data_IF_075980617977
#
_entry.id   IF_075980617977
#
_cell.length_a   1.000
_cell.length_b   1.000
_cell.length_c   1.000
_cell.angle_alpha   90.00
_cell.angle_beta   90.00
_cell.angle_gamma   90.00
#
_symmetry.space_group_name_H-M   'P 1'
#
loop_
_entity.id
_entity.type
_entity.pdbx_description
1 polymer ?
#
# COMPACT_ATOMS: atom_id res chain seq x y z
N UNK A 1 -22.36 10.83 -38.98
CA UNK A 1 -20.85 9.73 -38.37
C UNK A 1 -20.19 10.22 -37.20
N UNK A 2 -19.92 11.54 -36.82
CA UNK A 2 -19.16 12.38 -35.76
C UNK A 2 -19.76 11.57 -33.88
N UNK A 3 -20.94 11.24 -34.20
CA UNK A 3 -21.60 11.32 -32.68
C UNK A 3 -20.95 9.87 -31.91
N UNK A 4 -20.75 8.62 -33.31
CA UNK A 4 -20.83 7.54 -32.44
C UNK A 4 -19.35 6.97 -32.19
N UNK A 5 -18.70 7.85 -32.70
CA UNK A 5 -17.04 7.35 -32.51
C UNK A 5 -16.80 8.80 -31.54
N UNK A 6 -17.27 9.43 -30.77
CA UNK A 6 -17.00 9.41 -29.39
C UNK A 6 -17.55 8.76 -27.99
N UNK A 7 -18.34 7.68 -28.38
CA UNK A 7 -18.95 7.04 -27.59
C UNK A 7 -18.36 5.47 -27.59
N UNK A 8 -16.97 5.49 -28.41
CA UNK A 8 -16.90 4.04 -28.46
C UNK A 8 -15.20 4.70 -27.82
N UNK A 9 -14.85 5.67 -28.14
CA UNK A 9 -13.53 6.36 -26.91
C UNK A 9 -13.85 6.42 -25.48
N UNK A 10 -14.85 6.35 -25.17
CA UNK A 10 -15.21 6.84 -24.08
C UNK A 10 -15.57 5.37 -22.87
N UNK A 11 -15.75 4.15 -23.81
CA UNK A 11 -15.92 2.95 -23.51
C UNK A 11 -14.97 2.28 -23.40
N UNK A 12 -13.78 2.77 -24.33
CA UNK A 12 -12.80 1.86 -24.15
C UNK A 12 -11.64 2.53 -23.08
N UNK A 13 -11.68 3.37 -22.46
CA UNK A 13 -11.65 4.54 -21.69
C UNK A 13 -11.89 3.56 -20.03
N UNK A 14 -12.89 4.02 -20.00
CA UNK A 14 -14.01 2.84 -18.92
C UNK A 14 -12.74 1.15 -18.91
N UNK A 15 -13.13 0.80 -19.69
CA UNK A 15 -12.54 -0.71 -19.56
C UNK A 15 -11.27 -1.19 -18.93
N UNK A 16 -10.06 0.16 -19.77
CA UNK A 16 -8.19 0.10 -18.94
C UNK A 16 -8.48 0.43 -17.47
N UNK A 17 -9.08 1.03 -17.12
CA UNK A 17 -9.55 1.45 -15.53
C UNK A 17 -9.55 -0.44 -15.14
N UNK A 18 -10.47 -1.07 -15.62
CA UNK A 18 -10.80 -2.35 -14.63
C UNK A 18 -9.64 -3.35 -14.92
N UNK A 19 -8.84 -3.23 -15.92
CA UNK A 19 -7.83 -4.21 -16.00
C UNK A 19 -6.74 -3.72 -15.63
N UNK A 20 -6.17 -2.32 -15.08
CA UNK A 20 -5.32 -2.41 -14.48
C UNK A 20 -5.62 -2.70 -13.02
N UNK A 21 -7.02 -2.68 -12.22
CA UNK A 21 -7.02 -2.88 -11.07
C UNK A 21 -7.32 -4.20 -10.45
N UNK A 22 -7.40 -4.96 -11.77
CA UNK A 22 -7.61 -6.66 -11.83
C UNK A 22 -6.21 -7.44 -11.56
N UNK A 23 -5.55 -6.29 -11.98
CA UNK A 23 -4.10 -6.24 -11.77
C UNK A 23 -3.47 -6.52 -10.75
N UNK A 24 -3.41 -5.56 -9.83
CA UNK A 24 -3.19 -5.15 -8.81
C UNK A 24 -3.56 -6.12 -7.56
N UNK A 25 -4.97 -6.50 -8.15
CA UNK A 25 -5.62 -7.25 -6.85
C UNK A 25 -4.55 -8.50 -6.24
N UNK A 26 -4.93 -9.24 -5.48
CA UNK A 26 -4.46 -10.32 -5.01
C UNK A 26 -3.28 -9.60 -3.80
N UNK A 27 -2.66 -11.38 -2.59
CA UNK A 27 -1.75 -10.80 -1.90
C UNK A 27 -0.50 -10.94 -2.29
N UNK A 28 0.28 -9.57 -1.50
CA UNK A 28 1.66 -9.45 -1.71
C UNK A 28 2.14 -9.20 -0.55
N UNK A 29 3.70 -9.51 -0.43
CA UNK A 29 4.38 -9.80 0.44
C UNK A 29 5.47 -7.96 0.22
N UNK A 30 5.88 -7.07 0.93
CA UNK A 30 6.65 -6.33 0.85
C UNK A 30 8.21 -6.42 1.02
N UNK A 31 9.02 -6.65 0.21
CA UNK A 31 10.57 -6.86 0.20
C UNK A 31 11.31 -6.09 0.40
N UNK A 32 11.08 -4.60 0.23
CA UNK A 32 12.23 -4.03 0.03
C UNK A 32 11.26 -2.23 0.40
N UNK A 33 11.61 -1.09 0.91
CA UNK A 33 11.86 0.26 0.71
C UNK A 33 12.95 0.64 -0.01
N UNK A 34 13.22 1.51 -0.85
CA UNK A 34 14.21 2.41 -0.94
C UNK A 34 13.41 3.82 -1.08
N UNK A 35 14.60 4.84 -0.21
CA UNK A 35 13.96 6.13 -0.40
C UNK A 35 14.80 6.90 -0.70
N UNK A 36 14.98 8.27 -2.10
CA UNK A 36 14.92 9.21 -3.06
C UNK A 36 16.67 9.02 -2.59
N UNK A 37 17.35 9.18 -1.60
CA UNK A 37 18.49 9.55 -1.34
C UNK A 37 19.27 8.03 -1.61
N UNK A 38 18.55 6.87 -2.11
CA UNK A 38 19.27 5.18 -2.52
C UNK A 38 19.28 4.74 -1.14
N UNK A 39 19.01 4.79 0.09
CA UNK A 39 18.70 4.13 0.88
C UNK A 39 17.79 2.94 0.86
N UNK A 40 18.19 1.58 1.08
CA UNK A 40 17.13 0.37 1.29
C UNK A 40 17.40 -0.23 2.18
N UNK A 41 15.51 -0.49 2.97
CA UNK A 41 15.52 -1.30 3.65
C UNK A 41 14.55 -2.36 3.19
N UNK A 42 15.69 -3.39 3.40
CA UNK A 42 14.45 -5.05 3.91
C UNK A 42 13.85 -5.18 4.47
N UNK A 43 12.79 -5.89 3.80
CA UNK A 43 11.37 -6.28 4.58
C UNK A 43 11.96 -7.55 5.08
N UNK A 44 12.25 -8.37 6.57
CA UNK A 44 12.79 -10.07 6.42
C UNK A 44 11.62 -10.15 7.58
N UNK A 45 10.35 -9.14 8.03
CA UNK A 45 9.44 -9.37 9.22
C UNK A 45 8.02 -9.87 8.38
N UNK A 46 7.27 -10.86 9.11
CA UNK A 46 6.47 -10.99 8.32
C UNK A 46 5.13 -9.48 7.98
N UNK A 47 4.67 -9.66 6.76
CA UNK A 47 4.01 -8.59 6.15
C UNK A 47 2.91 -9.14 4.85
N UNK A 48 1.84 -8.27 4.68
CA UNK A 48 1.54 -8.68 3.96
C UNK A 48 0.25 -7.38 3.32
N UNK A 49 0.20 -7.45 2.17
CA UNK A 49 -0.62 -6.40 1.46
C UNK A 49 -1.54 -7.00 0.83
N UNK A 50 -2.91 -7.09 0.65
CA UNK A 50 -4.09 -7.32 0.60
C UNK A 50 -4.87 -6.24 -0.07
N UNK A 51 -5.18 -6.56 -2.00
CA UNK A 51 -5.78 -5.88 -2.75
C UNK A 51 -6.88 -6.59 -3.25
N UNK A 52 -8.43 -6.41 -2.75
CA UNK A 52 -9.72 -6.61 -3.36
C UNK A 52 -10.76 -5.77 -4.04
N UNK A 53 -11.16 -5.79 -4.72
CA UNK A 53 -12.56 -5.16 -5.52
C UNK A 53 -12.55 -3.59 -4.75
N UNK A 54 -11.66 -2.64 -5.28
CA UNK A 54 -11.71 -1.26 -4.45
C UNK A 54 -11.47 -1.64 -3.34
N UNK A 55 -10.80 -2.40 -2.37
CA UNK A 55 -10.35 -2.48 -0.75
C UNK A 55 -9.10 -2.60 -0.45
N UNK A 56 -8.10 -2.62 0.15
CA UNK A 56 -6.96 -3.02 0.71
C UNK A 56 -6.99 -3.07 2.36
N UNK A 57 -5.47 -4.17 2.51
CA UNK A 57 -5.42 -4.10 3.86
C UNK A 57 -4.13 -4.42 4.25
N UNK A 58 -3.37 -4.05 5.03
CA UNK A 58 -2.15 -4.01 5.22
C UNK A 58 -1.63 -4.29 6.62
N UNK A 59 -1.40 -5.00 7.02
CA UNK A 59 -0.25 -5.99 8.29
C UNK A 59 0.77 -5.84 8.12
N UNK A 60 1.66 -5.23 8.55
CA UNK A 60 2.96 -5.32 8.90
C UNK A 60 3.85 -5.30 10.12
N UNK A 61 4.89 -6.16 10.30
CA UNK A 61 5.90 -6.44 11.68
C UNK A 61 6.86 -5.29 11.15
N UNK A 62 7.29 -4.27 11.64
CA UNK A 62 8.48 -3.49 11.20
C UNK A 62 9.63 -3.85 12.14
N UNK A 63 10.64 -3.35 11.61
CA UNK A 63 11.76 -3.91 12.24
C UNK A 63 12.82 -4.67 11.70
N UNK A 64 13.84 -5.33 12.11
CA UNK A 64 14.89 -6.43 11.24
C UNK A 64 14.13 -7.05 13.16
N UNK A 65 14.63 -7.00 14.00
CA UNK A 65 14.40 -8.11 15.18
C UNK A 65 12.92 -8.79 15.51
N UNK A 66 13.12 -10.23 15.28
CA UNK A 66 12.00 -10.76 16.08
C UNK A 66 11.23 -10.56 16.98
N UNK A 67 9.60 -10.04 17.01
CA UNK A 67 8.93 -10.09 18.03
C UNK A 67 9.19 -10.92 19.45
N UNK A 68 8.78 -10.32 20.02
CA UNK A 68 8.66 -11.27 21.56
C UNK A 68 7.51 -12.45 21.22
N UNK A 69 7.77 -13.31 21.69
CA UNK A 69 6.56 -14.13 21.66
C UNK A 69 5.80 -14.50 23.32
N UNK A 70 6.02 -13.43 24.24
CA UNK A 70 5.98 -14.07 25.31
C UNK A 70 4.43 -12.86 25.35
N UNK A 71 3.43 -13.66 26.21
CA UNK A 71 2.40 -13.50 26.53
C UNK A 71 2.40 -11.81 26.66
N UNK A 72 1.36 -11.03 25.96
CA UNK A 72 1.53 -9.82 26.57
C UNK A 72 0.86 -9.19 28.42
N UNK A 73 0.20 -10.26 28.96
CA UNK A 73 0.54 -9.63 30.61
C UNK A 73 1.64 -10.07 31.29
N UNK A 74 2.52 -10.92 30.88
CA UNK A 74 3.83 -11.06 31.69
C UNK A 74 4.71 -10.07 30.99
N UNK A 75 4.79 -9.05 30.06
CA UNK A 75 5.53 -7.99 29.41
C UNK A 75 5.66 -7.05 30.30
N UNK A 76 6.37 -6.26 30.57
CA UNK A 76 6.51 -5.28 30.82
C UNK A 76 6.03 -3.79 30.26
N UNK A 77 5.62 -2.53 30.81
CA UNK A 77 5.06 -1.76 29.59
C UNK A 77 6.04 -1.56 28.52
N UNK A 78 7.00 -1.15 28.98
CA UNK A 78 8.33 -0.89 27.43
C UNK A 78 8.06 -1.63 26.79
N UNK A 79 8.31 -3.71 26.85
CA UNK A 79 7.96 -4.37 26.14
C UNK A 79 6.98 -4.47 25.41
N UNK A 80 5.52 -3.89 26.04
CA UNK A 80 4.62 -4.26 25.02
C UNK A 80 4.73 -3.23 23.98
N UNK A 81 5.02 -1.79 24.74
CA UNK A 81 5.06 -0.67 23.67
C UNK A 81 6.15 -0.68 22.27
N UNK A 82 7.52 -1.89 22.56
CA UNK A 82 7.84 -2.26 21.58
C UNK A 82 7.68 -3.16 20.79
N UNK A 83 7.34 -4.36 21.28
CA UNK A 83 6.49 -5.14 20.52
C UNK A 83 5.11 -4.91 19.77
N UNK A 84 4.12 -4.12 20.30
CA UNK A 84 2.67 -3.65 19.62
C UNK A 84 2.41 -2.48 19.67
N UNK A 85 3.36 -1.31 19.91
CA UNK A 85 3.17 0.44 19.75
C UNK A 85 3.92 0.54 18.38
N UNK A 86 5.75 0.02 18.41
CA UNK A 86 6.72 0.08 17.40
C UNK A 86 6.77 -0.79 16.22
N UNK A 87 6.79 -2.06 16.67
CA UNK A 87 6.76 -2.84 15.68
C UNK A 87 5.66 -3.38 14.85
N UNK A 88 4.44 -2.81 15.35
CA UNK A 88 3.27 -3.43 14.25
C UNK A 88 2.67 -2.69 13.92
N UNK A 89 2.60 -2.51 12.53
CA UNK A 89 1.34 -1.39 11.66
C UNK A 89 0.22 -2.22 10.63
N UNK A 90 -0.99 -1.64 11.45
CA UNK A 90 -1.97 -2.26 10.70
C UNK A 90 -3.09 -1.17 10.14
N UNK A 91 -3.56 -0.93 8.92
CA UNK A 91 -4.00 -0.33 7.91
C UNK A 91 -5.09 -0.62 6.53
N UNK A 92 -6.01 -0.43 6.78
CA UNK A 92 -7.00 -0.71 5.26
C UNK A 92 -8.16 0.56 4.88
N UNK A 93 -8.51 0.03 3.86
CA UNK A 93 -9.56 1.45 3.58
C UNK A 93 -9.84 0.77 1.71
N UNK A 94 -10.45 1.77 1.39
CA UNK A 94 -10.30 1.90 -0.32
C UNK A 94 -9.21 2.23 -1.22
N UNK A 95 -9.79 1.86 -2.95
CA UNK A 95 -8.07 2.08 -3.42
C UNK A 95 -9.41 2.36 -4.94
N UNK A 96 -8.51 3.35 -5.25
CA UNK A 96 -8.83 3.52 -6.86
C UNK A 96 -7.42 2.85 -7.62
N UNK A 97 -7.99 2.58 -8.61
CA UNK A 97 -6.75 2.60 -10.04
C UNK A 97 -7.00 3.00 -11.19
N UNK A 98 -6.12 4.53 -11.31
CA UNK A 98 -6.63 5.20 -12.70
C UNK A 98 -5.49 5.63 -13.53
N UNK A 99 -4.81 4.75 -14.79
CA UNK A 99 -3.57 5.47 -15.44
C UNK A 99 -2.34 5.06 -15.15
N UNK A 100 -2.52 3.86 -14.67
CA UNK A 100 -1.09 3.73 -13.66
C UNK A 100 -0.63 3.88 -12.59
N UNK A 101 -2.17 5.11 -11.77
CA UNK A 101 -1.75 5.43 -11.04
C UNK A 101 -2.95 4.93 -9.88
N UNK A 102 -2.41 4.43 -8.50
CA UNK A 102 -2.95 3.64 -7.17
C UNK A 102 -3.04 4.56 -5.99
N UNK A 103 -4.56 5.09 -5.78
CA UNK A 103 -4.92 6.38 -4.87
C UNK A 103 -5.74 4.97 -3.81
N UNK A 104 -4.56 5.14 -2.85
CA UNK A 104 -5.26 4.81 -1.56
C UNK A 104 -5.53 5.48 -0.71
N UNK A 105 -7.11 5.35 -0.21
CA UNK A 105 -7.99 6.02 1.29
C UNK A 105 -8.29 5.05 2.44
N UNK A 106 -7.02 5.59 3.11
CA UNK A 106 -7.18 4.84 4.48
C UNK A 106 -8.28 5.10 5.22
N UNK A 107 -8.97 3.84 6.31
CA UNK A 107 -11.13 4.40 6.85
C UNK A 107 -10.59 3.45 7.72
N UNK A 108 -9.48 2.67 8.27
CA UNK A 108 -9.02 2.12 9.59
C UNK A 108 -7.50 2.01 9.62
N UNK A 109 -7.07 2.41 10.95
CA UNK A 109 -5.99 2.03 11.15
C UNK A 109 -5.49 2.16 12.79
N UNK A 110 -4.52 1.41 12.56
CA UNK A 110 -3.54 1.45 14.04
C UNK A 110 -3.80 2.81 14.84
N UNK A 111 -2.53 3.55 13.72
CA UNK A 111 -2.47 4.71 13.64
C UNK A 111 -4.26 5.81 14.00
N UNK A 112 -4.72 6.15 15.16
CA UNK A 112 -6.16 6.83 14.89
C UNK A 112 -5.44 7.84 13.88
N UNK A 113 -4.17 9.00 13.93
CA UNK A 113 -3.88 10.11 13.59
C UNK A 113 -4.43 9.69 11.31
N UNK A 114 -4.18 8.75 10.95
CA UNK A 114 -4.87 8.16 9.74
C UNK A 114 -5.94 8.23 9.70
N UNK A 115 -6.88 7.82 10.03
CA UNK A 115 -8.45 7.80 10.70
C UNK A 115 -9.24 9.35 10.78
N UNK A 116 -8.21 10.57 11.16
CA UNK A 116 -8.86 11.40 11.86
C UNK A 116 -8.52 12.70 10.46
N UNK A 117 -8.56 12.29 9.51
CA UNK A 117 -8.81 13.20 8.25
C UNK A 117 -9.02 12.26 7.08
N UNK A 118 -9.16 12.85 5.82
CA UNK A 118 -9.11 12.20 4.74
C UNK A 118 -7.89 11.94 4.08
N UNK A 119 -7.45 11.41 4.53
CA UNK A 119 -5.93 10.98 4.23
C UNK A 119 -6.19 10.14 2.68
N UNK A 120 -5.36 10.23 1.97
CA UNK A 120 -5.18 9.63 0.74
C UNK A 120 -3.51 9.71 0.16
N UNK A 121 -3.03 8.52 -0.07
CA UNK A 121 -1.95 8.65 -0.92
C UNK A 121 -1.96 8.32 -2.67
N UNK A 122 -1.02 8.67 -3.29
CA UNK A 122 -1.67 7.87 -4.30
C UNK A 122 0.05 7.43 -4.87
N UNK A 123 0.38 6.60 -5.57
CA UNK A 123 1.47 5.70 -6.05
C UNK A 123 1.46 5.63 -7.67
N UNK A 124 2.36 5.52 -8.12
CA UNK A 124 2.84 5.35 -10.20
C UNK A 124 3.25 3.44 -9.24
N UNK A 125 2.29 2.76 -10.33
CA UNK A 125 2.82 1.63 -9.91
C UNK A 125 3.50 0.97 -11.24
N UNK A 126 4.40 -0.09 -11.19
CA UNK A 126 4.78 -0.93 -12.38
C UNK A 126 4.75 -2.41 -11.79
N UNK A 127 3.81 -3.11 -12.69
CA UNK A 127 3.73 -4.46 -12.86
C UNK A 127 4.49 -5.06 -13.59
N UNK A 128 5.16 -6.28 -12.95
CA UNK A 128 6.09 -7.15 -13.99
C UNK A 128 5.82 -8.55 -13.45
N UNK A 129 4.99 -9.33 -13.78
CA UNK A 129 4.82 -10.46 -13.51
C UNK A 129 4.46 -10.71 -12.28
N UNK A 130 5.33 -11.66 -11.16
CA UNK A 130 4.95 -11.96 -10.07
C UNK A 130 5.46 -10.17 -8.99
N UNK A 131 6.01 -8.70 -9.66
CA UNK A 131 6.20 -8.31 -9.07
C UNK A 131 5.32 -6.70 -9.16
N UNK A 132 5.27 -6.28 -7.93
CA UNK A 132 4.79 -4.75 -8.22
C UNK A 132 5.65 -3.92 -7.43
N UNK A 133 6.00 -2.43 -8.64
CA UNK A 133 6.61 -1.57 -7.70
C UNK A 133 5.79 -0.52 -7.48
N UNK A 134 5.43 0.33 -6.40
CA UNK A 134 5.18 1.32 -6.01
C UNK A 134 5.96 2.57 -5.90
N UNK A 135 5.59 3.88 -6.30
CA UNK A 135 6.24 4.83 -6.16
C UNK A 135 5.28 5.47 -5.33
N UNK A 136 5.79 6.37 -4.69
CA UNK A 136 4.84 7.81 -3.72
C UNK A 136 5.04 8.58 -4.77
N UNK A 137 3.62 9.52 -5.19
CA UNK A 137 3.59 10.43 -5.51
C UNK A 137 2.81 11.58 -5.18
N UNK A 138 1.87 11.82 -4.33
CA UNK A 138 1.64 12.87 -3.79
C UNK A 138 0.51 11.90 -2.61
N UNK A 139 0.05 12.98 -1.65
CA UNK A 139 -1.13 13.00 -0.78
C UNK A 139 -1.64 14.30 -0.75
N UNK A 140 -2.89 14.42 0.09
CA UNK A 140 -4.11 15.08 0.15
C UNK A 140 -3.21 16.51 0.68
N UNK A 141 -2.00 17.05 1.20
CA UNK A 141 -0.71 17.54 1.36
C UNK A 141 -0.39 18.76 0.11
N UNK A 142 -0.33 17.41 -1.09
CA UNK A 142 0.43 17.44 -2.59
C UNK A 142 1.64 16.41 -2.72
N UNK A 143 2.10 16.65 -3.90
CA UNK A 143 3.41 16.33 -4.40
C UNK A 143 4.29 15.56 -2.81
N UNK A 144 4.93 14.48 -3.17
CA UNK A 144 6.13 14.05 -2.46
C UNK A 144 7.24 14.49 -3.03
N UNK A 145 8.17 15.35 -2.23
CA UNK A 145 9.48 15.82 -3.07
C UNK A 145 10.39 14.61 -2.80
N UNK A 146 10.36 13.70 -1.41
CA UNK A 146 11.62 12.50 -1.67
C UNK A 146 10.58 11.34 -1.35
N UNK A 147 9.67 10.89 -3.12
CA UNK A 147 9.38 9.33 -2.71
C UNK A 147 9.70 8.49 -2.18
N UNK A 148 9.56 7.48 -1.53
CA UNK A 148 9.59 6.37 -0.66
C UNK A 148 9.42 5.39 -2.46
N UNK A 149 9.91 4.05 -2.84
CA UNK A 149 9.66 3.34 -3.95
C UNK A 149 9.26 1.79 -3.39
N UNK A 150 8.61 0.85 -2.63
CA UNK A 150 7.93 -0.12 -2.44
C UNK A 150 8.36 -1.14 -3.19
N UNK A 151 8.83 -2.35 -3.32
CA UNK A 151 9.30 -3.52 -3.88
C UNK A 151 8.35 -4.50 -3.43
N UNK A 152 7.66 -4.94 -4.43
CA UNK A 152 6.49 -6.34 -3.88
C UNK A 152 6.59 -7.54 -4.65
N UNK A 153 6.41 -8.97 -3.82
CA UNK A 153 5.85 -9.73 -4.26
C UNK A 153 4.67 -10.66 -4.47
N UNK A 154 4.32 -10.85 -5.20
CA UNK A 154 2.95 -11.55 -5.52
C UNK A 154 3.21 -13.23 -4.11
N UNK A 155 2.28 -13.33 -3.65
CA UNK A 155 2.14 -14.45 -3.29
C UNK A 155 0.80 -15.58 -3.55
N UNK A 156 -0.15 -15.12 -4.40
CA UNK A 156 -0.88 -15.58 -4.74
C UNK A 156 -0.86 -16.05 -6.14
#
# INVERSE_FOLDING_TARGET
>A
MIKNFVLWISVILVLSGFAAAQKVAGAWRLDEIKTSDGKAAKFTQPNIYLFTKGHFSIIRVEGDKPRLTDNWTTMTPEQVIDTYIKQFTASGGTYEMKGGTLTMKTTIAKNPGFMARANWISYSVKLNGQTMTLTAAATNEGPIKNPQIMNLTRLD
#
